data_IF_601978265652
#
_entry.id   IF_601978265652
#
_cell.length_a   1.000
_cell.length_b   1.000
_cell.length_c   1.000
_cell.angle_alpha   90.00
_cell.angle_beta   90.00
_cell.angle_gamma   90.00
#
_symmetry.space_group_name_H-M   'P 1'
#
loop_
_entity.id
_entity.type
_entity.pdbx_description
1 polymer ?
#
# COMPACT_ATOMS: atom_id res chain seq x y z
N UNK A 1 13.49 -21.08 -3.94
CA UNK A 1 11.79 -20.63 -4.80
C UNK A 1 11.06 -22.02 -4.25
N UNK A 2 10.18 -21.16 -3.66
CA UNK A 2 8.90 -21.83 -2.92
C UNK A 2 8.19 -23.13 -3.92
N UNK A 3 8.63 -24.19 -3.64
CA UNK A 3 7.81 -25.41 -4.10
C UNK A 3 5.80 -25.43 -3.87
N UNK A 4 5.53 -25.69 -4.87
CA UNK A 4 3.83 -25.55 -4.54
C UNK A 4 3.40 -26.46 -5.28
N UNK A 5 2.18 -27.65 -4.15
CA UNK A 5 1.02 -28.48 -4.19
C UNK A 5 0.14 -27.29 -4.28
N UNK A 6 -0.85 -28.01 -4.39
CA UNK A 6 -2.83 -27.09 -4.87
C UNK A 6 -3.50 -26.54 -3.67
N UNK A 7 -2.38 -26.86 -2.36
CA UNK A 7 -2.96 -26.64 -1.11
C UNK A 7 -1.85 -26.05 0.06
N UNK A 8 -0.34 -26.04 -0.70
CA UNK A 8 0.82 -25.94 0.15
C UNK A 8 1.42 -25.19 -0.38
N UNK A 9 1.84 -24.00 0.34
CA UNK A 9 3.31 -23.24 -0.14
C UNK A 9 4.64 -23.42 0.79
N UNK A 10 5.68 -24.00 0.04
CA UNK A 10 6.74 -24.38 1.16
C UNK A 10 8.33 -23.60 0.68
N UNK A 11 8.60 -23.37 1.88
CA UNK A 11 10.08 -22.88 1.39
C UNK A 11 11.30 -23.42 2.45
N UNK A 12 12.03 -24.01 2.09
CA UNK A 12 13.20 -23.99 2.69
C UNK A 12 14.42 -23.24 2.62
N UNK A 13 15.04 -22.60 3.65
CA UNK A 13 16.42 -22.14 3.20
C UNK A 13 17.28 -22.14 4.56
N UNK A 14 18.37 -22.55 3.96
CA UNK A 14 19.57 -22.64 4.96
C UNK A 14 20.79 -21.24 5.42
N UNK A 15 20.27 -20.80 6.65
CA UNK A 15 21.05 -19.20 6.86
C UNK A 15 22.20 -19.30 8.05
N UNK A 16 22.87 -18.73 7.22
CA UNK A 16 24.20 -18.56 8.17
C UNK A 16 23.96 -17.68 9.59
N UNK A 17 23.08 -17.74 10.34
CA UNK A 17 22.79 -17.30 11.45
C UNK A 17 22.48 -18.03 12.23
N UNK A 18 22.86 -18.09 14.04
CA UNK A 18 22.69 -18.71 14.87
C UNK A 18 21.02 -18.87 15.04
N UNK A 19 20.24 -20.15 15.52
CA UNK A 19 18.94 -20.10 16.10
C UNK A 19 18.75 -18.88 16.49
N UNK A 20 19.31 -18.30 17.80
CA UNK A 20 18.53 -16.89 18.20
C UNK A 20 18.02 -16.12 17.27
N UNK A 21 19.30 -15.71 16.92
CA UNK A 21 18.75 -15.04 15.57
C UNK A 21 18.03 -14.49 14.95
N UNK A 22 17.51 -15.79 14.02
CA UNK A 22 16.54 -16.33 13.27
C UNK A 22 15.06 -16.52 14.47
N UNK A 23 15.14 -17.35 15.94
CA UNK A 23 14.24 -16.79 16.31
C UNK A 23 13.73 -15.28 16.59
N UNK A 24 14.76 -14.83 16.98
CA UNK A 24 14.30 -13.07 16.89
C UNK A 24 13.68 -12.76 16.20
N UNK A 25 14.44 -12.78 14.43
CA UNK A 25 13.60 -12.16 13.79
C UNK A 25 11.91 -12.81 13.36
N UNK A 26 11.62 -13.93 13.92
CA UNK A 26 10.73 -14.49 13.56
C UNK A 26 9.43 -14.46 15.08
N UNK A 27 9.82 -13.84 16.09
CA UNK A 27 9.42 -13.16 17.29
C UNK A 27 9.42 -12.06 18.04
N UNK A 28 9.89 -11.10 17.69
CA UNK A 28 9.82 -10.11 18.44
C UNK A 28 9.63 -8.80 17.16
N UNK A 29 8.93 -7.66 17.67
CA UNK A 29 8.23 -6.82 16.91
C UNK A 29 9.66 -6.23 16.26
N UNK A 30 11.11 -5.98 16.51
CA UNK A 30 11.95 -5.27 15.89
C UNK A 30 12.71 -6.69 14.56
N UNK A 31 12.32 -8.06 15.02
CA UNK A 31 12.67 -8.84 13.95
C UNK A 31 11.65 -8.42 12.90
N UNK A 32 10.04 -8.43 13.43
CA UNK A 32 9.34 -8.55 11.90
C UNK A 32 9.27 -7.29 11.16
N UNK A 33 9.84 -6.04 12.13
CA UNK A 33 9.75 -4.84 11.10
C UNK A 33 11.48 -5.29 10.42
N UNK A 34 12.28 -5.36 10.82
CA UNK A 34 13.46 -6.03 9.58
C UNK A 34 12.99 -6.38 8.60
N UNK A 35 12.09 -7.42 8.05
CA UNK A 35 12.18 -8.12 6.80
C UNK A 35 10.36 -8.35 6.53
N UNK A 36 9.72 -8.63 7.54
CA UNK A 36 8.32 -8.78 6.88
C UNK A 36 6.86 -7.65 7.06
N UNK A 37 7.20 -6.92 7.94
CA UNK A 37 5.71 -6.07 7.97
C UNK A 37 6.81 -4.37 8.31
N UNK A 38 6.26 -3.48 8.25
CA UNK A 38 6.76 -2.19 8.50
C UNK A 38 6.23 -1.60 10.20
N UNK A 39 4.97 -2.71 10.82
CA UNK A 39 4.61 -2.49 11.88
C UNK A 39 4.02 -3.73 12.19
N UNK A 40 4.76 -3.77 14.08
CA UNK A 40 3.90 -4.48 14.63
C UNK A 40 3.34 -4.18 15.94
N UNK A 41 1.99 -4.74 16.20
CA UNK A 41 1.20 -4.42 17.61
C UNK A 41 0.76 -5.69 17.97
N UNK A 42 0.84 -5.55 19.35
CA UNK A 42 0.47 -7.43 19.86
C UNK A 42 1.44 -8.02 20.48
N UNK A 43 1.58 -8.93 20.86
CA UNK A 43 2.41 -10.05 21.69
C UNK A 43 2.67 -11.18 21.25
N UNK A 44 3.63 -11.74 20.71
CA UNK A 44 3.94 -13.37 19.83
C UNK A 44 3.76 -14.33 21.24
N UNK A 45 2.24 -14.73 21.28
CA UNK A 45 2.11 -15.16 22.35
C UNK A 45 0.99 -16.03 21.92
N UNK A 46 0.66 -17.78 22.40
CA UNK A 46 -0.31 -18.22 21.94
C UNK A 46 -1.63 -17.79 22.61
N UNK A 47 -2.67 -17.54 21.03
CA UNK A 47 -3.95 -17.02 21.37
C UNK A 47 -3.80 -15.75 20.94
N UNK A 48 -2.75 -14.82 21.05
CA UNK A 48 -2.71 -13.26 20.88
C UNK A 48 -2.87 -13.24 19.28
N UNK A 49 -3.27 -11.94 19.08
CA UNK A 49 -3.49 -11.21 17.14
C UNK A 49 -2.90 -10.11 17.00
N UNK A 50 -1.92 -10.65 16.29
CA UNK A 50 -0.89 -9.49 15.69
C UNK A 50 -1.78 -8.66 14.61
N UNK A 51 -1.35 -7.30 14.62
CA UNK A 51 -1.54 -6.04 13.74
C UNK A 51 -0.70 -5.93 13.12
N UNK A 52 -0.39 -6.31 11.62
CA UNK A 52 0.56 -6.08 11.20
C UNK A 52 0.50 -4.83 10.10
N UNK A 53 1.20 -3.89 10.24
CA UNK A 53 1.50 -3.26 9.22
C UNK A 53 2.10 -3.04 7.87
N UNK A 54 1.35 -2.94 6.43
CA UNK A 54 2.30 -3.46 5.35
C UNK A 54 2.56 -2.18 4.94
N UNK A 55 2.38 -0.98 5.01
CA UNK A 55 2.65 0.63 4.62
C UNK A 55 1.33 0.43 3.81
N UNK A 56 2.12 1.27 2.46
CA UNK A 56 1.10 1.09 1.24
C UNK A 56 -0.06 0.24 0.85
N UNK A 57 0.18 -0.92 1.76
CA UNK A 57 -1.15 -2.25 1.37
C UNK A 57 -1.98 -2.39 2.25
N UNK A 58 -2.00 -1.65 3.68
CA UNK A 58 -2.73 -1.51 4.48
C UNK A 58 -2.48 -2.28 5.57
N UNK A 59 -3.41 -2.90 6.99
CA UNK A 59 -3.24 -3.81 7.81
C UNK A 59 -3.59 -5.35 7.55
N UNK A 60 -2.89 -5.87 8.09
CA UNK A 60 -3.35 -7.68 8.29
C UNK A 60 -3.27 -7.94 9.76
N UNK A 61 -4.17 -8.85 10.37
CA UNK A 61 -4.21 -9.42 11.31
C UNK A 61 -3.81 -11.14 10.92
N UNK A 62 -3.23 -11.47 12.44
CA UNK A 62 -2.70 -12.41 12.19
C UNK A 62 -2.71 -13.01 13.75
N UNK A 63 -2.97 -14.63 14.05
CA UNK A 63 -3.28 -14.78 15.26
C UNK A 63 -2.48 -15.93 15.38
N UNK A 64 -1.88 -15.52 16.52
CA UNK A 64 -0.76 -16.65 16.97
C UNK A 64 -0.91 -17.89 17.32
N UNK A 65 -1.46 -18.99 16.49
CA UNK A 65 -0.96 -20.32 17.48
C UNK A 65 -0.38 -21.02 17.42
N UNK A 66 0.99 -20.97 17.49
CA UNK A 66 2.07 -22.00 18.16
C UNK A 66 3.49 -21.03 18.59
N UNK A 67 3.89 -21.50 19.62
CA UNK A 67 5.01 -20.70 19.86
C UNK A 67 6.06 -21.28 20.82
N UNK A 68 6.83 -22.28 20.68
CA UNK A 68 7.57 -23.32 20.72
C UNK A 68 8.85 -22.69 20.64
N UNK A 69 9.45 -22.30 21.70
CA UNK A 69 11.35 -21.37 21.43
C UNK A 69 11.88 -22.28 20.19
N UNK A 70 12.51 -21.23 19.66
CA UNK A 70 14.09 -21.37 18.74
C UNK A 70 13.68 -23.03 17.87
N UNK A 71 12.08 -23.65 18.36
CA UNK A 71 11.96 -24.63 16.86
C UNK A 71 10.57 -24.31 16.05
N UNK A 72 9.18 -23.86 16.68
CA UNK A 72 8.41 -23.58 15.91
C UNK A 72 7.46 -22.50 16.15
N UNK A 73 7.22 -21.56 15.52
CA UNK A 73 6.33 -20.33 15.72
C UNK A 73 5.10 -20.39 14.16
N UNK A 74 4.08 -20.42 14.99
CA UNK A 74 3.22 -20.57 13.87
C UNK A 74 1.78 -19.59 14.39
N UNK A 75 1.04 -18.96 13.00
CA UNK A 75 -0.09 -18.02 13.13
C UNK A 75 -1.00 -18.39 11.90
N UNK A 76 -1.80 -17.80 12.36
CA UNK A 76 -3.49 -18.44 11.12
C UNK A 76 -3.70 -16.95 10.99
N UNK A 77 -4.22 -16.30 9.66
CA UNK A 77 -4.32 -15.21 9.25
C UNK A 77 -5.24 -15.63 7.70
N UNK A 78 -5.93 -14.42 7.32
CA UNK A 78 -6.61 -14.55 6.44
C UNK A 78 -5.92 -13.93 5.17
N UNK A 79 -5.62 -14.77 3.96
CA UNK A 79 -4.68 -14.47 3.18
C UNK A 79 -5.47 -13.81 2.09
N UNK A 80 -5.02 -12.18 1.78
CA UNK A 80 -4.56 -11.51 0.70
C UNK A 80 -6.51 -10.45 1.11
N UNK A 81 -6.40 -10.62 2.34
CA UNK A 81 -7.51 -9.39 2.58
C UNK A 81 -7.22 -8.30 4.18
N UNK A 82 -7.37 -7.41 4.29
CA UNK A 82 -7.34 -6.44 5.25
C UNK A 82 -8.40 -6.31 6.52
N UNK A 83 -9.09 -7.06 6.22
CA UNK A 83 -9.91 -7.48 7.49
C UNK A 83 -9.55 -7.74 8.98
N UNK A 84 -10.55 -7.58 9.89
CA UNK A 84 -10.11 -8.39 11.44
C UNK A 84 -10.25 -9.64 11.01
N UNK A 85 -9.47 -10.64 11.44
CA UNK A 85 -9.89 -12.17 11.52
C UNK A 85 -10.75 -12.48 11.97
N UNK A 86 -11.75 -11.92 13.15
CA UNK A 86 -12.89 -12.41 13.94
C UNK A 86 -14.08 -12.20 12.56
N UNK A 87 -13.84 -11.53 11.51
CA UNK A 87 -15.05 -11.47 10.18
C UNK A 87 -15.23 -12.65 9.38
N UNK A 88 -13.84 -13.43 9.97
CA UNK A 88 -14.37 -14.70 8.75
C UNK A 88 -14.27 -15.72 9.48
N UNK A 89 -14.98 -16.91 9.07
CA UNK A 89 -14.75 -18.17 10.26
C UNK A 89 -13.40 -18.90 9.86
N UNK A 90 -13.02 -19.56 11.36
CA UNK A 90 -11.35 -20.26 11.06
C UNK A 90 -11.19 -21.02 10.54
N UNK A 91 -12.22 -21.67 9.26
CA UNK A 91 -11.76 -22.57 8.36
C UNK A 91 -11.60 -22.06 7.36
N UNK A 92 -11.56 -20.30 7.15
CA UNK A 92 -11.49 -19.80 5.66
C UNK A 92 -9.62 -18.94 6.10
N UNK A 93 -8.98 -19.31 7.41
CA UNK A 93 -7.56 -18.70 7.46
C UNK A 93 -6.91 -20.17 7.06
N UNK A 94 -5.79 -19.29 6.71
CA UNK A 94 -4.71 -20.12 6.21
C UNK A 94 -3.57 -20.15 7.52
N UNK A 95 -2.66 -21.21 7.94
CA UNK A 95 -1.47 -21.44 8.61
C UNK A 95 -0.35 -21.21 7.84
N UNK A 96 0.45 -20.62 8.69
CA UNK A 96 1.72 -20.10 8.36
C UNK A 96 2.44 -20.40 9.21
N UNK A 97 3.26 -21.63 9.13
CA UNK A 97 4.34 -22.09 10.03
C UNK A 97 6.02 -21.93 10.06
N UNK A 98 6.52 -21.58 11.06
CA UNK A 98 8.08 -21.72 10.38
C UNK A 98 8.58 -22.82 11.69
N UNK A 99 9.84 -23.12 11.32
CA UNK A 99 10.28 -24.45 11.42
C UNK A 99 11.57 -24.29 11.36
N UNK A 100 12.28 -23.94 13.02
CA UNK A 100 14.22 -23.89 12.89
C UNK A 100 14.69 -25.08 13.57
N UNK A 101 15.83 -25.77 12.53
CA UNK A 101 16.51 -26.64 12.92
C UNK A 101 18.07 -25.90 13.00
N UNK A 102 18.64 -26.15 14.09
CA UNK A 102 20.46 -25.77 14.22
C UNK A 102 21.12 -26.87 13.31
N UNK A 103 22.13 -26.40 12.43
CA UNK A 103 22.82 -27.12 11.54
C UNK A 103 24.25 -26.67 11.33
N UNK A 104 24.97 -27.09 12.37
CA UNK A 104 26.16 -26.84 12.35
C UNK A 104 26.05 -25.30 12.90
N UNK A 105 26.92 -23.94 12.38
CA UNK A 105 27.19 -22.57 13.06
C UNK A 105 25.61 -21.86 12.17
N UNK A 106 24.80 -22.78 11.40
CA UNK A 106 24.14 -21.97 10.71
C UNK A 106 22.68 -22.79 11.14
N UNK A 107 21.51 -22.28 10.49
CA UNK A 107 19.81 -22.59 10.82
C UNK A 107 19.02 -23.20 9.92
N UNK A 108 18.79 -24.07 9.63
CA UNK A 108 17.93 -24.47 8.78
C UNK A 108 16.49 -23.92 8.72
N UNK A 109 15.70 -22.75 8.06
CA UNK A 109 14.70 -22.46 8.22
C UNK A 109 13.02 -22.90 7.17
N UNK A 110 12.45 -23.53 7.29
CA UNK A 110 11.37 -23.83 6.60
C UNK A 110 10.16 -23.33 6.93
N UNK A 111 9.46 -22.85 5.77
CA UNK A 111 7.93 -22.07 5.81
C UNK A 111 7.56 -22.44 5.49
N UNK A 112 6.05 -23.12 6.09
CA UNK A 112 4.82 -23.75 5.07
C UNK A 112 3.74 -22.84 5.69
N UNK A 113 2.95 -22.30 4.22
CA UNK A 113 1.80 -21.84 4.31
C UNK A 113 0.58 -23.08 3.91
N UNK A 114 -0.44 -23.34 4.26
CA UNK A 114 -0.88 -24.35 4.35
C UNK A 114 -2.52 -23.91 4.49
N UNK A 115 -3.69 -24.73 3.87
CA UNK A 115 -4.99 -24.61 4.25
C UNK A 115 -5.87 -23.60 2.96
N UNK A 116 -5.13 -23.68 1.97
CA UNK A 116 -5.75 -23.08 0.63
C UNK A 116 -7.48 -23.55 0.54
N UNK A 117 -6.78 -24.73 0.53
CA UNK A 117 -7.97 -25.91 -0.20
C UNK A 117 -9.15 -25.13 1.31
N UNK A 118 -9.43 -24.87 2.09
CA UNK A 118 -10.51 -24.30 2.89
C UNK A 118 -11.25 -23.45 2.13
N UNK A 119 -10.67 -22.05 1.55
CA UNK A 119 -10.78 -21.20 1.31
C UNK A 119 -12.44 -21.20 -0.02
N UNK A 120 -13.14 -20.29 0.28
CA UNK A 120 -13.92 -20.40 -0.80
C UNK A 120 -13.74 -20.84 -2.03
N UNK A 121 -14.57 -21.37 -2.97
CA UNK A 121 -13.53 -21.80 -4.37
C UNK A 121 -13.38 -20.65 -5.52
N UNK A 122 -14.14 -19.48 -5.35
CA UNK A 122 -13.80 -18.32 -5.92
C UNK A 122 -12.36 -17.58 -5.70
N UNK A 123 -11.78 -17.34 -4.55
CA UNK A 123 -10.67 -17.25 -4.08
C UNK A 123 -9.57 -18.25 -3.87
N UNK A 124 -9.79 -19.48 -4.24
CA UNK A 124 -8.27 -20.07 -4.04
C UNK A 124 -7.36 -20.17 -4.84
N UNK A 125 -7.70 -19.72 -6.16
CA UNK A 125 -6.58 -19.27 -6.62
C UNK A 125 -5.74 -18.20 -6.73
N UNK A 126 -6.58 -17.30 -6.43
CA UNK A 126 -6.25 -15.42 -6.39
C UNK A 126 -5.32 -15.76 -5.30
N UNK A 127 -5.73 -15.59 -4.00
CA UNK A 127 -5.36 -16.00 -2.82
C UNK A 127 -3.73 -16.95 -2.63
N UNK A 128 -3.67 -18.01 -3.28
CA UNK A 128 -2.34 -18.84 -3.26
C UNK A 128 -1.68 -17.95 -4.53
N UNK A 129 -1.86 -17.54 -5.56
CA UNK A 129 -0.91 -16.80 -6.42
C UNK A 129 -0.70 -15.22 -5.35
N UNK A 130 -1.33 -14.97 -4.89
CA UNK A 130 -0.73 -13.39 -4.23
C UNK A 130 -0.25 -13.74 -3.42
N UNK A 131 -0.26 -14.67 -2.15
CA UNK A 131 0.60 -15.13 -1.27
C UNK A 131 1.87 -15.81 -1.69
N UNK A 132 1.73 -16.85 -2.73
CA UNK A 132 3.24 -16.75 -3.39
C UNK A 132 3.94 -16.05 -4.17
N UNK A 133 3.11 -14.92 -4.57
CA UNK A 133 4.47 -13.94 -4.80
C UNK A 133 4.87 -13.12 -3.66
N UNK A 134 4.10 -12.69 -2.54
CA UNK A 134 4.60 -12.66 -1.41
C UNK A 134 5.57 -12.51 -0.56
N UNK A 135 5.47 -14.53 -0.81
CA UNK A 135 6.07 -15.34 -0.10
C UNK A 135 7.74 -15.26 -0.79
N UNK A 136 7.61 -15.36 -1.73
CA UNK A 136 8.81 -15.14 -2.90
C UNK A 136 9.70 -13.77 -2.66
N UNK A 137 9.03 -12.29 -2.67
CA UNK A 137 9.38 -11.47 -2.46
C UNK A 137 9.82 -11.34 -0.66
N UNK A 138 9.12 -11.61 0.18
CA UNK A 138 9.63 -11.27 1.67
C UNK A 138 10.75 -12.25 2.01
N UNK A 139 10.48 -13.73 2.00
CA UNK A 139 11.93 -14.51 2.25
C UNK A 139 13.32 -14.10 2.44
N UNK A 140 13.42 -13.89 1.15
CA UNK A 140 15.13 -13.05 0.85
C UNK A 140 15.52 -11.85 1.70
N UNK A 141 14.54 -11.26 2.15
CA UNK A 141 14.89 -10.20 3.31
C UNK A 141 15.15 -10.63 4.71
N UNK A 142 14.40 -11.70 5.12
CA UNK A 142 14.87 -12.38 6.07
C UNK A 142 16.30 -12.78 6.19
N UNK A 143 17.08 -13.37 4.70
CA UNK A 143 18.08 -13.87 5.18
C UNK A 143 19.21 -12.39 5.18
N UNK A 144 18.78 -11.83 4.27
CA UNK A 144 19.16 -10.13 4.82
C UNK A 144 19.90 -9.45 5.94
N UNK A 145 18.47 -9.50 6.44
CA UNK A 145 18.50 -9.57 7.90
C UNK A 145 19.54 -10.13 8.86
N UNK A 146 19.07 -11.43 9.31
CA UNK A 146 20.04 -12.62 10.04
C UNK A 146 21.38 -12.41 9.36
N UNK A 147 21.75 -12.46 8.33
CA UNK A 147 23.00 -13.21 8.23
C UNK A 147 24.04 -11.35 7.73
N UNK A 148 22.95 -10.43 7.66
CA UNK A 148 24.20 -9.10 7.09
C UNK A 148 23.57 -8.30 7.75
N UNK A 149 22.58 -7.72 8.93
CA UNK A 149 21.99 -6.57 9.46
C UNK A 149 21.69 -6.17 8.22
N UNK A 150 20.66 -6.59 7.12
CA UNK A 150 20.33 -5.44 6.31
C UNK A 150 18.58 -5.64 6.94
N UNK A 151 18.17 -4.52 7.08
CA UNK A 151 16.79 -4.47 7.23
C UNK A 151 15.81 -4.05 6.00
N UNK A 152 14.93 -4.11 6.24
CA UNK A 152 14.08 -3.63 4.96
C UNK A 152 13.60 -2.03 4.50
N UNK A 153 13.99 -1.21 3.62
CA UNK A 153 13.74 -0.10 3.77
C UNK A 153 12.61 0.34 4.19
N UNK A 154 12.52 1.85 4.53
CA UNK A 154 10.87 2.75 4.63
C UNK A 154 10.27 2.55 4.04
N UNK A 155 8.83 2.20 3.91
CA UNK A 155 7.72 2.23 3.29
C UNK A 155 7.17 3.22 2.30
N UNK A 156 7.31 3.35 1.33
CA UNK A 156 7.04 4.41 -0.03
C UNK A 156 5.50 4.49 0.29
N UNK A 157 5.22 5.08 0.73
CA UNK A 157 3.54 5.45 1.08
C UNK A 157 3.11 6.89 -0.15
N UNK A 158 3.50 6.71 -1.25
CA UNK A 158 3.04 7.15 -2.59
C UNK A 158 2.21 6.55 -3.33
N UNK A 159 0.93 7.45 -3.84
CA UNK A 159 0.23 6.99 -4.74
C UNK A 159 0.63 7.20 -6.51
N UNK A 160 0.75 5.99 -7.23
CA UNK A 160 1.45 6.28 -8.86
C UNK A 160 0.06 6.40 -9.46
N UNK A 161 -0.30 6.28 -10.10
CA UNK A 161 -1.37 5.96 -11.74
C UNK A 161 -1.15 6.59 -13.26
N UNK A 162 -1.17 6.14 -13.78
CA UNK A 162 -0.69 6.40 -15.33
C UNK A 162 -2.32 5.92 -15.88
N UNK A 163 -2.26 6.62 -17.06
CA UNK A 163 -3.35 6.46 -18.31
C UNK A 163 -2.91 6.93 -19.66
N UNK A 164 -3.06 6.02 -20.53
CA UNK A 164 -2.72 6.48 -22.15
C UNK A 164 -3.96 7.31 -22.47
N UNK A 165 -4.08 8.27 -23.05
CA UNK A 165 -4.99 8.55 -23.74
C UNK A 165 -5.09 9.45 -24.93
N UNK A 166 -5.45 9.12 -26.24
CA UNK A 166 -5.56 9.17 -27.90
C UNK A 166 -6.08 10.59 -28.16
N UNK A 167 -5.29 11.74 -27.52
CA UNK A 167 -5.90 13.20 -27.58
C UNK A 167 -4.78 13.86 -27.36
N UNK A 168 -5.14 15.13 -28.28
CA UNK A 168 -3.80 16.11 -28.26
C UNK A 168 -3.37 16.81 -26.67
N UNK A 169 -1.86 16.80 -26.21
CA UNK A 169 -1.55 17.32 -25.07
C UNK A 169 -2.36 18.55 -24.21
N UNK A 170 -3.01 19.48 -25.38
CA UNK A 170 -3.39 20.78 -25.04
C UNK A 170 -5.13 20.11 -24.29
N UNK A 171 -5.35 19.12 -24.85
CA UNK A 171 -6.86 18.41 -24.40
C UNK A 171 -6.90 17.80 -23.19
N UNK A 172 -6.03 17.31 -22.89
CA UNK A 172 -5.98 16.71 -21.86
C UNK A 172 -5.19 17.58 -20.84
N UNK A 173 -4.46 18.61 -20.72
CA UNK A 173 -3.76 19.90 -20.24
C UNK A 173 -5.19 20.47 -19.79
N UNK A 174 -6.01 20.89 -20.67
CA UNK A 174 -7.17 21.47 -20.57
C UNK A 174 -7.60 21.47 -19.63
N UNK A 175 -8.24 19.80 -19.48
CA UNK A 175 -8.59 19.07 -18.39
C UNK A 175 -8.62 18.76 -17.18
N UNK A 176 -6.90 19.30 -16.56
CA UNK A 176 -6.24 18.66 -15.61
C UNK A 176 -6.06 19.95 -15.00
N UNK A 177 -6.03 21.24 -15.91
CA UNK A 177 -5.41 22.82 -15.59
C UNK A 177 -6.05 23.83 -15.72
N UNK A 178 -7.46 23.57 -15.95
CA UNK A 178 -8.67 24.77 -16.31
C UNK A 178 -10.04 24.59 -15.00
N UNK A 179 -10.34 25.54 -14.78
CA UNK A 179 -11.64 25.30 -13.71
C UNK A 179 -12.77 24.47 -14.53
N UNK A 180 -12.54 24.77 -15.92
CA UNK A 180 -14.06 23.96 -16.47
C UNK A 180 -13.30 22.75 -16.55
N UNK A 181 -11.86 22.08 -16.81
CA UNK A 181 -11.77 21.17 -16.90
C UNK A 181 -12.03 20.23 -15.97
N UNK A 182 -11.03 20.94 -14.64
CA UNK A 182 -11.59 20.15 -13.28
C UNK A 182 -13.41 20.23 -13.02
N UNK A 183 -13.87 21.00 -13.29
CA UNK A 183 -15.57 20.58 -13.28
C UNK A 183 -16.29 19.34 -14.17
N UNK A 184 -15.72 19.48 -15.12
CA UNK A 184 -16.03 18.06 -15.54
C UNK A 184 -15.98 16.98 -15.38
N UNK A 185 -14.81 16.56 -14.41
CA UNK A 185 -14.91 15.19 -14.05
C UNK A 185 -14.77 15.49 -12.57
N UNK A 186 -14.05 15.94 -11.63
CA UNK A 186 -13.59 16.30 -10.47
C UNK A 186 -14.83 17.16 -9.88
N UNK A 187 -14.99 18.51 -10.06
CA UNK A 187 -15.55 18.86 -9.10
C UNK A 187 -16.87 19.46 -9.44
N UNK A 188 -17.62 20.50 -8.76
CA UNK A 188 -18.93 20.82 -8.60
C UNK A 188 -18.16 22.56 -8.73
N UNK A 189 -17.76 23.07 -8.31
CA UNK A 189 -17.00 24.18 -7.70
C UNK A 189 -15.82 24.59 -7.74
N UNK A 190 -14.94 25.53 -8.09
CA UNK A 190 -14.23 26.39 -7.43
C UNK A 190 -13.88 28.01 -7.22
N UNK A 191 -13.69 28.37 -6.03
CA UNK A 191 -13.33 29.11 -5.89
C UNK A 191 -11.70 29.91 -6.14
N UNK A 192 -11.88 30.56 -6.73
CA UNK A 192 -10.69 31.43 -7.37
C UNK A 192 -9.59 30.56 -8.89
N UNK A 193 -8.47 30.56 -8.82
CA UNK A 193 -7.82 30.04 -9.77
C UNK A 193 -6.62 28.95 -9.62
N UNK A 194 -6.05 28.44 -10.64
CA UNK A 194 -5.03 27.86 -10.81
C UNK A 194 -3.78 28.05 -11.14
N UNK A 195 -3.34 29.89 -10.66
CA UNK A 195 -2.00 30.28 -11.06
C UNK A 195 -1.19 29.83 -10.56
N UNK A 196 0.22 30.01 -10.50
CA UNK A 196 1.26 29.82 -9.37
C UNK A 196 0.79 30.50 -8.25
N UNK A 197 0.99 29.72 -7.00
CA UNK A 197 1.00 30.15 -5.87
C UNK A 197 -0.71 30.53 -5.55
N UNK A 198 -1.65 30.19 -6.35
CA UNK A 198 -3.00 30.28 -5.76
C UNK A 198 -3.56 29.47 -4.45
N UNK A 199 -4.02 30.20 -3.67
CA UNK A 199 -4.95 29.25 -2.77
C UNK A 199 -6.07 29.06 -3.62
N UNK A 200 -6.53 28.24 -3.01
CA UNK A 200 -7.81 27.68 -4.54
C UNK A 200 -9.04 27.03 -3.46
N UNK A 201 -10.45 27.07 -3.58
CA UNK A 201 -11.22 26.18 -2.33
C UNK A 201 -11.59 25.70 -4.08
N UNK A 202 -11.65 24.26 -3.54
CA UNK A 202 -12.37 22.84 -4.32
C UNK A 202 -13.58 22.71 -3.37
N UNK A 203 -14.94 22.84 -4.41
CA UNK A 203 -15.59 22.25 -4.38
C UNK A 203 -16.00 20.80 -4.46
N UNK A 204 -16.14 19.46 -3.98
CA UNK A 204 -16.26 18.33 -4.43
C UNK A 204 -17.48 17.90 -4.88
N UNK A 205 -17.93 16.94 -5.71
CA UNK A 205 -19.27 16.91 -6.21
C UNK A 205 -19.92 16.09 -4.90
N UNK A 206 -19.73 15.05 -3.36
CA UNK A 206 -20.24 14.73 -2.63
C UNK A 206 -20.65 15.29 -1.37
N UNK A 207 -19.75 17.07 -1.66
CA UNK A 207 -20.50 18.02 -0.53
C UNK A 207 -19.64 18.28 0.23
N UNK A 208 -18.15 17.78 0.34
CA UNK A 208 -16.96 17.90 0.60
C UNK A 208 -16.52 19.30 0.11
N UNK A 209 -15.67 20.27 0.68
CA UNK A 209 -14.67 21.15 0.20
C UNK A 209 -13.72 21.53 0.81
N UNK A 210 -12.40 21.62 0.33
CA UNK A 210 -11.35 21.64 0.89
C UNK A 210 -10.01 23.01 -0.03
N UNK A 211 -9.27 23.71 0.83
CA UNK A 211 -8.38 24.47 0.28
C UNK A 211 -7.36 23.77 -0.56
N UNK A 212 -6.95 23.65 -1.65
CA UNK A 212 -5.33 23.53 -2.44
C UNK A 212 -3.99 25.01 -2.42
N UNK A 213 -3.30 24.30 -2.72
CA UNK A 213 -2.31 25.53 -2.93
C UNK A 213 -1.47 25.24 -4.21
N UNK A 214 -1.40 25.82 -5.21
CA UNK A 214 -0.66 25.52 -6.51
C UNK A 214 0.51 25.97 -6.35
N UNK A 215 1.48 24.86 -6.58
CA UNK A 215 2.93 24.77 -6.42
C UNK A 215 3.93 24.45 -7.79
N UNK A 216 3.31 24.26 -8.68
CA UNK A 216 3.81 24.10 -9.88
C UNK A 216 3.02 24.32 -11.16
N UNK A 217 3.37 24.73 -11.67
CA UNK A 217 2.38 25.20 -13.60
C UNK A 217 3.43 24.87 -14.45
N UNK A 218 3.44 24.16 -15.29
CA UNK A 218 4.22 24.21 -15.84
C UNK A 218 3.59 23.41 -17.75
N UNK A 219 2.90 24.51 -18.34
CA UNK A 219 1.72 24.37 -19.58
C UNK A 219 3.14 23.45 -20.09
N UNK A 220 2.44 22.24 -21.14
CA UNK A 220 1.28 21.90 -20.78
C UNK A 220 1.84 20.60 -20.15
N UNK A 221 3.11 20.15 -19.46
CA UNK A 221 4.05 19.18 -19.03
C UNK A 221 3.69 19.11 -17.99
N UNK A 222 3.22 20.10 -16.78
CA UNK A 222 3.08 19.44 -15.41
C UNK A 222 2.24 20.62 -14.41
N UNK A 223 1.49 20.10 -13.85
CA UNK A 223 0.41 20.68 -12.73
C UNK A 223 0.56 20.03 -11.18
N UNK A 224 0.71 21.13 -9.94
CA UNK A 224 1.02 20.18 -8.95
C UNK A 224 0.31 21.04 -7.53
N UNK A 225 -0.04 20.82 -6.78
CA UNK A 225 -0.80 21.28 -5.92
C UNK A 225 -0.43 20.60 -4.57
N UNK A 226 -0.29 21.44 -2.81
CA UNK A 226 -0.73 20.84 -1.94
C UNK A 226 -2.24 20.71 -1.56
N UNK A 227 -2.41 19.93 -0.99
CA UNK A 227 -3.81 19.43 -0.09
C UNK A 227 -3.70 19.00 1.05
N UNK A 228 -5.31 18.79 1.85
CA UNK A 228 -5.60 18.14 2.84
C UNK A 228 -5.76 16.60 2.26
N UNK A 229 -5.22 15.42 2.35
CA UNK A 229 -5.61 14.29 1.81
C UNK A 229 -6.65 13.45 2.62
N UNK A 230 -7.45 13.02 1.95
CA UNK A 230 -8.99 11.95 3.06
C UNK A 230 -9.37 13.06 3.73
N UNK A 231 -9.76 14.18 3.62
CA UNK A 231 -10.87 14.93 4.54
C UNK A 231 -11.64 15.24 3.67
N UNK A 232 -12.52 15.24 4.44
CA UNK A 232 -14.22 15.17 3.49
C UNK A 232 -14.83 16.76 4.23
N UNK A 233 -14.66 17.07 4.96
CA UNK A 233 -16.12 18.06 6.02
C UNK A 233 -14.52 19.11 6.58
N UNK A 234 -15.08 20.41 6.38
CA UNK A 234 -14.97 21.53 7.44
C UNK A 234 -13.20 21.56 7.29
N UNK A 235 -12.64 21.74 6.10
CA UNK A 235 -11.23 21.58 5.92
C UNK A 235 -10.89 22.70 5.60
N UNK A 236 -9.75 23.45 6.48
CA UNK A 236 -9.14 24.80 6.68
C UNK A 236 -7.79 24.46 6.25
N UNK A 237 -6.90 25.71 5.51
CA UNK A 237 -5.65 25.65 5.21
C UNK A 237 -4.59 25.05 6.31
N UNK A 238 -4.81 25.43 7.88
CA UNK A 238 -4.45 25.72 8.94
C UNK A 238 -5.09 24.46 9.78
N UNK A 239 -5.80 23.45 9.43
CA UNK A 239 -6.50 22.27 9.93
C UNK A 239 -5.05 21.48 10.65
N UNK A 240 -4.15 21.34 9.90
CA UNK A 240 -2.91 21.00 9.63
C UNK A 240 -1.52 21.43 9.38
N UNK A 241 -0.61 20.84 10.12
CA UNK A 241 1.03 21.75 9.66
C UNK A 241 1.19 21.45 8.48
N UNK A 242 1.83 22.10 7.73
CA UNK A 242 2.23 21.90 6.20
C UNK A 242 2.58 21.01 5.72
N UNK A 243 3.90 20.56 6.63
CA UNK A 243 4.18 19.14 6.35
C UNK A 243 3.47 18.03 6.52
N UNK A 244 2.20 17.68 7.40
CA UNK A 244 1.19 16.66 7.14
C UNK A 244 0.38 17.14 6.13
N UNK A 245 0.34 18.08 5.06
CA UNK A 245 -0.54 18.17 3.67
C UNK A 245 0.39 16.84 2.61
N UNK A 246 -0.36 16.56 1.49
CA UNK A 246 0.40 15.56 0.62
C UNK A 246 0.53 16.33 -0.56
N UNK A 247 1.50 16.01 -1.59
CA UNK A 247 1.47 16.96 -3.08
C UNK A 247 1.15 16.15 -4.09
N UNK A 248 0.11 16.32 -4.23
CA UNK A 248 -0.58 15.82 -5.66
C UNK A 248 0.57 16.43 -7.33
N UNK A 249 0.97 15.69 -8.18
CA UNK A 249 1.36 16.05 -9.40
C UNK A 249 0.96 15.51 -10.73
N UNK A 250 0.59 16.22 -11.30
CA UNK A 250 0.15 15.68 -12.56
C UNK A 250 1.20 15.76 -13.75
N UNK A 251 1.71 15.08 -14.51
CA UNK A 251 2.78 14.92 -15.76
C UNK A 251 2.37 13.98 -16.30
N UNK A 252 2.45 15.09 -18.09
CA UNK A 252 2.14 14.94 -19.37
C UNK A 252 2.90 14.64 -19.97
N UNK A 253 3.31 13.65 -20.85
CA UNK A 253 4.16 13.70 -22.01
C UNK A 253 3.94 12.87 -22.97
N UNK A 254 4.13 13.48 -24.54
CA UNK A 254 3.69 13.01 -25.45
C UNK A 254 4.16 11.48 -26.26
N UNK A 255 3.28 10.82 -26.90
CA UNK A 255 3.83 9.77 -26.89
C UNK A 255 3.01 9.38 -28.39
N UNK A 256 3.91 8.16 -29.22
CA UNK A 256 3.27 7.59 -30.17
C UNK A 256 2.02 7.58 -30.28
N UNK A 257 1.50 6.82 -29.42
CA UNK A 257 -0.02 6.50 -28.69
C UNK A 257 -0.95 7.58 -28.42
N UNK A 258 -0.29 9.10 -28.28
CA UNK A 258 -1.03 10.04 -27.71
C UNK A 258 -0.38 10.09 -26.42
N UNK A 259 -0.64 10.76 -25.37
CA UNK A 259 -0.46 11.30 -24.20
C UNK A 259 -0.27 10.33 -23.04
N UNK A 260 0.41 9.95 -22.55
CA UNK A 260 0.82 9.76 -21.30
C UNK A 260 0.68 10.49 -20.47
N UNK A 261 -0.25 10.26 -19.27
CA UNK A 261 -0.59 11.17 -18.49
C UNK A 261 -0.46 10.54 -17.21
N UNK A 262 0.39 10.89 -15.82
CA UNK A 262 0.44 10.52 -14.69
C UNK A 262 -0.04 11.30 -13.34
N UNK A 263 -0.09 10.88 -12.53
CA UNK A 263 -0.60 10.85 -11.35
C UNK A 263 -0.01 10.37 -10.36
N UNK A 264 0.68 11.54 -9.62
CA UNK A 264 1.59 11.02 -7.84
C UNK A 264 1.12 11.95 -6.52
N UNK A 265 0.58 11.00 -6.00
CA UNK A 265 0.33 11.95 -4.78
C UNK A 265 1.72 11.47 -3.49
N UNK A 266 2.20 12.56 -2.85
CA UNK A 266 3.24 12.03 -1.71
C UNK A 266 3.10 12.69 -0.77
N UNK A 267 4.02 11.99 0.11
CA UNK A 267 3.74 12.81 1.39
C UNK A 267 3.20 12.27 2.49
N UNK A 268 2.70 11.61 2.24
CA UNK A 268 1.53 10.48 3.11
C UNK A 268 2.41 10.21 4.55
N UNK A 269 4.08 9.86 4.15
CA UNK A 269 4.50 9.19 5.32
C UNK A 269 4.72 10.50 6.56
N UNK A 270 4.27 11.70 6.49
CA UNK A 270 4.38 12.71 7.67
C UNK A 270 2.90 12.77 8.31
N UNK A 271 2.30 12.20 7.46
CA UNK A 271 1.13 12.00 7.94
C UNK A 271 1.50 11.23 9.51
N UNK A 272 0.89 11.44 10.71
CA UNK A 272 0.49 10.66 11.86
C UNK A 272 -0.33 9.49 11.40
N UNK A 273 0.33 8.22 12.47
CA UNK A 273 -0.14 6.71 11.75
C UNK A 273 -1.43 6.43 11.74
N UNK A 274 -2.06 7.10 12.70
CA UNK A 274 -3.56 6.72 13.02
C UNK A 274 -4.67 7.73 11.74
N UNK A 275 -3.66 8.17 11.32
CA UNK A 275 -4.37 9.34 9.89
C UNK A 275 -4.28 8.50 8.65
N UNK A 276 -2.57 8.05 8.45
CA UNK A 276 -2.11 7.89 7.14
C UNK A 276 -2.82 6.70 6.33
N UNK A 277 -3.01 5.72 7.20
CA UNK A 277 -3.52 4.71 5.90
C UNK A 277 -4.99 4.89 5.76
N UNK A 278 -5.38 5.93 6.66
CA UNK A 278 -7.45 6.20 5.97
C UNK A 278 -7.23 6.89 5.31
N UNK A 279 -6.26 8.28 4.99
CA UNK A 279 -6.08 9.35 3.84
C UNK A 279 -5.34 8.45 2.80
N UNK A 280 -4.35 7.98 3.05
CA UNK A 280 -3.76 6.89 1.29
C UNK A 280 -4.94 6.11 1.10
N UNK A 281 -5.51 5.28 1.64
CA UNK A 281 -6.90 4.43 0.88
C UNK A 281 -7.67 5.14 0.11
N UNK A 282 -8.36 6.18 1.05
CA UNK A 282 -9.49 6.80 0.57
C UNK A 282 -8.89 7.55 -1.06
N UNK A 283 -7.35 8.27 -1.00
CA UNK A 283 -6.60 8.78 -1.65
C UNK A 283 -6.60 7.52 -3.08
N UNK A 284 -6.10 6.42 -2.72
CA UNK A 284 -5.72 5.61 -3.90
C UNK A 284 -6.82 5.20 -4.50
N UNK A 285 -8.08 5.47 -3.53
CA UNK A 285 -9.27 4.47 -4.57
C UNK A 285 -9.49 5.70 -5.20
N UNK A 286 -9.72 7.01 -5.19
CA UNK A 286 -9.86 7.96 -5.58
C UNK A 286 -9.25 8.28 -6.32
N UNK A 287 -7.86 8.16 -6.75
CA UNK A 287 -7.48 8.44 -7.97
C UNK A 287 -7.48 7.85 -8.79
N UNK A 288 -7.65 6.10 -9.01
CA UNK A 288 -8.14 5.12 -10.01
C UNK A 288 -9.33 5.64 -10.59
N UNK A 289 -10.04 5.60 -9.95
CA UNK A 289 -11.70 6.58 -10.52
C UNK A 289 -10.90 7.78 -11.39
N UNK A 290 -10.26 8.41 -10.17
CA UNK A 290 -10.24 9.89 -11.14
C UNK A 290 -9.28 9.78 -12.58
N UNK A 291 -8.26 9.19 -12.58
CA UNK A 291 -7.44 8.87 -13.93
C UNK A 291 -8.68 8.09 -14.83
N UNK A 292 -9.42 7.16 -14.78
CA UNK A 292 -10.49 6.71 -15.83
C UNK A 292 -11.65 7.74 -16.37
N UNK A 293 -12.07 8.47 -15.46
CA UNK A 293 -12.97 10.06 -15.45
C UNK A 293 -11.94 10.83 -16.48
N UNK A 294 -10.85 11.50 -16.19
CA UNK A 294 -10.56 11.96 -16.97
C UNK A 294 -10.26 11.54 -18.53
N UNK A 295 -9.96 9.94 -18.64
CA UNK A 295 -9.53 9.48 -19.93
C UNK A 295 -11.18 9.45 -20.80
N UNK A 296 -11.90 9.57 -19.97
CA UNK A 296 -13.08 9.27 -20.63
C UNK A 296 -13.93 10.75 -20.96
N UNK A 297 -13.69 11.39 -19.94
CA UNK A 297 -14.02 12.82 -20.32
C UNK A 297 -13.52 13.37 -21.37
N UNK A 298 -11.75 13.46 -21.49
CA UNK A 298 -10.41 14.10 -23.06
C UNK A 298 -11.25 13.51 -24.04
N UNK A 299 -11.41 11.96 -24.10
CA UNK A 299 -12.42 11.08 -25.31
C UNK A 299 -13.33 11.36 -25.89
N UNK A 300 -14.29 12.00 -25.05
CA UNK A 300 -15.85 12.22 -25.25
C UNK A 300 -15.64 13.76 -26.01
N UNK A 301 -15.04 14.37 -25.60
CA UNK A 301 -14.35 16.10 -26.64
C UNK A 301 -15.01 17.35 -25.74
N UNK A 302 -14.55 16.79 -24.17
CA UNK A 302 -14.68 18.36 -23.18
C UNK A 302 -13.32 18.44 -23.29
#
# INVERSE_FOLDING_TARGET
MATVTDNEIRSEMMLRASIDKVWDALTTHEGWTGWFSYGVVGKFEEGETLTLDFGPYGECFAMVSTVNPKTEFAYKWHPGEDCPIEKYPESELTTVRFTLEALGDGTKLTMVESGFANLPEARRASAFEANTGGWNSELPKIVGLVENDERQPAPVFDIYRERYIQAPIQRVWDAIATVEGLKSWFLQAVDGDLSLGSMTMFHFKKGCSGPIKVIERDKPNSLSWKWHPGETEGCTWDKYPEDQLTTVKFTLKETDAGVQLVVKESGFANIPEGRRLTALGLNKGGWTWCMDTIKATVLAGL
#
